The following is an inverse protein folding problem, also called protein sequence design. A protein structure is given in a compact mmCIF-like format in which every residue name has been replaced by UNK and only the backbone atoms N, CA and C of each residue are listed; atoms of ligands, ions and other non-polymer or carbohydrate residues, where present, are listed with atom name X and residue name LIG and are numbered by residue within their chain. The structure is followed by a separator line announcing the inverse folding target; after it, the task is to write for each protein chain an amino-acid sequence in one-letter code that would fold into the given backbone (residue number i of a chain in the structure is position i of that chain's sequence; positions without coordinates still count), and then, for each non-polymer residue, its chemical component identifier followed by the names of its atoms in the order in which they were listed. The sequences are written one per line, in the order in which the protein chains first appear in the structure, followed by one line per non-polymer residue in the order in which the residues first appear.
data_IF_557900438208
#
_entry.id   IF_557900438208
#
_cell.length_a   1.000
_cell.length_b   1.000
_cell.length_c   1.000
_cell.angle_alpha   90.00
_cell.angle_beta   90.00
_cell.angle_gamma   90.00
#
_symmetry.space_group_name_H-M   'P 1'
#
loop_
_entity.id
_entity.type
_entity.pdbx_description
1 polymer ?
#
# COMPACT_ATOMS: atom_id res chain seq x y z
N UNK A 1 -21.06 -4.82 -8.79
CA UNK A 1 -19.55 -5.26 -8.11
C UNK A 1 -19.02 -6.74 -8.49
N UNK A 2 -17.97 -5.79 -9.55
CA UNK A 2 -17.00 -6.96 -9.85
C UNK A 2 -15.86 -7.29 -8.86
N UNK A 3 -15.43 -8.51 -9.41
CA UNK A 3 -13.53 -8.86 -7.98
C UNK A 3 -12.96 -8.10 -9.21
N UNK A 4 -11.60 -6.97 -8.46
CA UNK A 4 -10.61 -6.73 -8.93
C UNK A 4 -9.76 -7.79 -8.37
N UNK A 5 -8.97 -8.09 -9.35
CA UNK A 5 -7.74 -8.93 -8.77
C UNK A 5 -5.90 -7.65 -8.51
N UNK A 6 -5.70 -7.92 -7.45
CA UNK A 6 -5.22 -6.38 -6.51
C UNK A 6 -3.55 -8.01 -6.78
N UNK A 7 -2.30 -7.23 -6.99
CA UNK A 7 -1.29 -7.51 -6.27
C UNK A 7 -0.36 -6.47 -5.60
N UNK A 8 0.56 -6.85 -4.54
CA UNK A 8 1.24 -5.55 -3.91
C UNK A 8 2.38 -6.13 -3.81
N UNK A 9 3.65 -5.12 -3.89
CA UNK A 9 4.93 -5.41 -3.22
C UNK A 9 5.17 -3.97 -2.27
N UNK A 10 5.81 -4.18 -1.06
CA UNK A 10 6.27 -3.37 -0.25
C UNK A 10 7.88 -2.94 -0.07
N UNK A 11 8.27 -2.15 -0.25
CA UNK A 11 9.84 -1.62 -0.06
C UNK A 11 10.33 0.10 0.64
N UNK A 12 10.94 -0.18 1.84
CA UNK A 12 11.52 0.48 2.37
C UNK A 12 12.57 1.05 2.31
N UNK A 13 12.61 1.57 0.51
CA UNK A 13 14.03 2.61 0.06
C UNK A 13 14.65 3.46 0.81
N UNK A 14 13.91 3.94 1.04
CA UNK A 14 14.00 5.19 2.14
C UNK A 14 13.41 5.52 3.58
N UNK A 15 12.64 4.36 3.62
CA UNK A 15 11.69 4.19 4.89
C UNK A 15 12.94 3.35 5.78
N UNK A 16 12.87 3.85 7.05
CA UNK A 16 14.42 2.98 8.10
C UNK A 16 13.88 3.01 9.63
N UNK A 17 13.88 2.51 10.23
CA UNK A 17 13.91 2.22 11.97
C UNK A 17 14.21 3.75 12.47
N UNK A 18 13.50 4.59 13.34
CA UNK A 18 14.10 5.80 13.80
C UNK A 18 13.64 7.15 12.73
N UNK A 19 12.81 6.75 11.68
CA UNK A 19 12.42 8.21 10.66
C UNK A 19 11.29 8.07 10.43
N UNK A 20 10.72 8.80 9.58
CA UNK A 20 8.93 8.94 9.27
C UNK A 20 9.04 9.46 7.72
N UNK A 21 10.50 8.32 6.77
CA UNK A 21 10.52 9.00 5.71
C UNK A 21 9.37 7.78 4.69
N UNK A 22 8.56 7.60 3.77
CA UNK A 22 7.85 7.36 3.40
C UNK A 22 8.26 5.77 3.05
N UNK A 23 7.44 4.82 3.45
CA UNK A 23 7.69 3.65 2.87
C UNK A 23 6.29 3.14 1.55
N UNK A 24 7.34 2.66 0.58
CA UNK A 24 6.46 2.19 -0.81
C UNK A 24 5.28 1.34 -0.90
N UNK A 25 4.22 1.13 -1.12
CA UNK A 25 3.54 -0.03 -1.72
C UNK A 25 3.10 0.50 -3.07
N UNK A 26 4.04 -0.58 -4.14
CA UNK A 26 3.42 -0.74 -5.33
C UNK A 26 2.24 -1.90 -5.66
N UNK A 27 1.04 -1.53 -6.28
CA UNK A 27 0.36 -2.55 -6.40
C UNK A 27 0.15 -2.15 -8.25
N UNK A 28 -0.63 -3.60 -8.85
CA UNK A 28 -0.85 -3.91 -9.91
C UNK A 28 -2.62 -4.39 -9.51
N UNK A 29 -3.83 -3.54 -10.62
CA UNK A 29 -5.35 -3.80 -9.86
C UNK A 29 -5.82 -3.85 -11.81
N UNK A 30 -6.20 -4.88 -11.78
CA UNK A 30 -7.00 -5.79 -13.21
C UNK A 30 -8.29 -6.04 -12.60
N UNK A 31 -9.25 -5.94 -13.86
CA UNK A 31 -10.21 -6.71 -13.46
C UNK A 31 -10.31 -8.13 -13.77
N UNK A 32 -11.28 -9.14 -13.61
CA UNK A 32 -11.26 -10.32 -14.26
C UNK A 32 -11.00 -10.93 -15.62
N UNK A 33 -10.83 -9.92 -16.50
CA UNK A 33 -10.35 -10.10 -17.86
C UNK A 33 -8.75 -9.72 -17.63
N UNK A 34 -8.37 -9.26 -17.50
CA UNK A 34 -6.88 -8.41 -17.20
C UNK A 34 -7.30 -7.08 -17.52
N UNK A 35 -8.00 -6.30 -17.92
CA UNK A 35 -8.27 -5.01 -17.58
C UNK A 35 -7.74 -4.10 -16.79
N UNK A 36 -6.27 -3.39 -16.88
CA UNK A 36 -6.26 -2.20 -15.98
C UNK A 36 -7.02 -1.53 -15.42
N UNK A 37 -6.99 -1.48 -14.04
CA UNK A 37 -7.97 -0.32 -13.00
C UNK A 37 -6.93 0.73 -13.05
N UNK A 38 -8.06 1.71 -13.80
CA UNK A 38 -6.90 3.22 -14.09
C UNK A 38 -7.64 3.96 -13.04
N UNK A 39 -7.34 5.35 -13.16
CA UNK A 39 -7.38 6.54 -12.16
C UNK A 39 -7.97 6.27 -10.71
N UNK A 40 -7.17 5.46 -10.10
CA UNK A 40 -7.01 4.79 -8.68
C UNK A 40 -6.41 6.17 -7.68
N UNK A 41 -6.97 6.99 -7.01
CA UNK A 41 -6.56 8.13 -6.02
C UNK A 41 -6.70 6.83 -4.66
N UNK A 42 -6.26 8.19 -3.63
CA UNK A 42 -6.52 7.76 -2.05
C UNK A 42 -7.36 7.63 -1.40
N UNK A 43 -8.35 7.85 -2.42
CA UNK A 43 -10.60 7.52 -1.86
C UNK A 43 -10.74 6.73 -2.02
N UNK A 44 -9.52 5.46 -3.20
CA UNK A 44 -10.15 4.03 -3.48
C UNK A 44 -9.13 3.52 -2.61
N UNK A 45 -8.36 3.24 -2.02
CA UNK A 45 -7.67 2.90 -1.30
C UNK A 45 -7.41 2.73 0.03
N UNK A 46 -7.45 1.60 1.07
CA UNK A 46 -7.10 1.41 2.04
C UNK A 46 -6.29 0.32 2.23
N UNK A 47 -5.18 1.21 3.39
CA UNK A 47 -3.60 0.24 3.64
C UNK A 47 -3.85 0.20 5.04
N UNK A 48 -3.47 -0.91 5.70
CA UNK A 48 -3.57 -0.56 7.00
C UNK A 48 -2.64 -1.94 7.67
N UNK A 49 -1.88 -1.72 8.37
CA UNK A 49 -0.80 -2.48 8.98
C UNK A 49 -1.10 -3.91 9.42
N UNK A 50 -1.46 -5.31 9.37
CA UNK A 50 -1.96 -6.27 10.21
C UNK A 50 -0.84 -7.09 11.09
N UNK A 51 0.40 -6.79 10.53
CA UNK A 51 1.11 -7.20 11.61
C UNK A 51 2.23 -5.57 11.55
N UNK A 52 2.75 -5.07 12.46
CA UNK A 52 3.59 -3.87 12.66
C UNK A 52 5.14 -4.82 13.65
N UNK A 53 6.09 -4.20 13.65
CA UNK A 53 7.57 -4.95 14.27
C UNK A 53 6.86 -3.98 15.54
N UNK A 54 7.61 -5.11 16.78
CA UNK A 54 7.22 -4.34 18.16
C UNK A 54 7.33 -3.07 18.73
N UNK A 55 6.30 -2.97 19.12
CA UNK A 55 6.00 -0.98 19.44
C UNK A 55 5.88 0.28 17.84
N UNK A 56 5.64 -0.89 16.44
CA UNK A 56 5.27 -0.10 15.38
C UNK A 56 3.59 0.64 15.75
N UNK A 57 3.46 1.32 14.66
CA UNK A 57 2.07 2.39 14.51
C UNK A 57 1.74 1.51 13.40
N UNK A 58 0.14 1.81 13.57
CA UNK A 58 -0.65 1.93 12.08
C UNK A 58 0.28 3.15 11.08
N UNK A 59 -0.23 3.46 9.86
CA UNK A 59 -0.10 4.36 8.79
C UNK A 59 -0.86 4.85 7.90
N UNK A 60 -0.51 6.53 7.45
CA UNK A 60 -1.60 6.85 6.86
C UNK A 60 -1.28 7.05 5.46
N UNK A 61 -1.96 7.14 4.12
CA UNK A 61 -1.53 7.23 3.08
C UNK A 61 -1.60 8.83 2.71
N UNK A 62 -0.28 9.00 2.03
CA UNK A 62 0.30 10.78 2.04
C UNK A 62 0.29 10.52 0.27
N UNK A 63 -0.04 9.69 -0.47
CA UNK A 63 0.38 9.93 -2.02
C UNK A 63 -0.27 8.82 -2.86
N UNK A 64 -0.33 8.55 -3.91
CA UNK A 64 -0.94 7.86 -4.71
C UNK A 64 -0.39 8.22 -6.01
N UNK A 65 0.30 7.37 -6.79
CA UNK A 65 1.07 7.81 -7.84
C UNK A 65 0.68 6.72 -9.01
N UNK A 66 -0.15 7.27 -10.32
CA UNK A 66 0.04 6.34 -11.24
C UNK A 66 1.27 5.97 -11.70
N UNK A 67 1.38 4.76 -11.87
CA UNK A 67 2.69 4.33 -12.77
C UNK A 67 2.78 4.27 -14.34
N UNK A 68 3.58 4.28 -15.42
CA UNK A 68 3.66 4.61 -16.77
C UNK A 68 3.11 3.70 -17.24
N UNK A 69 2.57 2.49 -16.98
CA UNK A 69 2.25 0.97 -17.44
C UNK A 69 0.67 1.48 -16.71
N UNK A 70 -0.55 1.20 -17.40
CA UNK A 70 -2.07 1.51 -17.04
C UNK A 70 -2.16 -0.65 -15.85
N UNK A 71 -2.57 0.54 -14.80
CA UNK A 71 -3.33 -0.58 -13.61
C UNK A 71 -1.80 -0.51 -12.42
N UNK A 72 -0.54 -0.05 -12.47
CA UNK A 72 0.18 0.37 -11.57
C UNK A 72 0.32 1.49 -10.97
N UNK A 73 0.28 1.37 -9.58
CA UNK A 73 0.37 2.65 -8.62
C UNK A 73 1.62 2.42 -7.49
N UNK A 74 2.15 3.40 -7.38
CA UNK A 74 2.79 3.99 -6.06
C UNK A 74 2.28 4.16 -4.86
N UNK A 75 1.50 3.92 -3.79
CA UNK A 75 0.91 4.17 -2.28
C UNK A 75 2.65 4.65 -1.53
N UNK A 76 2.48 5.85 -1.26
CA UNK A 76 3.44 6.16 0.18
C UNK A 76 2.71 6.07 1.31
N UNK A 77 3.05 5.29 2.11
CA UNK A 77 2.81 5.32 3.84
C UNK A 77 3.59 5.83 4.33
N UNK A 78 3.10 6.17 5.35
CA UNK A 78 4.08 6.86 6.82
C UNK A 78 3.44 6.50 8.21
N UNK A 79 4.29 6.74 9.33
CA UNK A 79 3.34 6.19 10.28
C UNK A 79 2.45 7.45 10.72
N UNK A 80 1.64 6.71 11.73
CA UNK A 80 0.69 7.76 11.65
C UNK A 80 0.88 8.89 12.75
N UNK A 81 0.57 10.12 12.95
CA UNK A 81 1.07 11.13 14.16
C UNK A 81 2.61 11.34 14.35
N UNK A 82 3.14 11.68 15.19
CA UNK A 82 4.51 11.55 14.96
C UNK A 82 5.36 10.28 15.28
N UNK A 83 4.92 9.20 14.98
CA UNK A 83 5.45 7.98 15.00
C UNK A 83 6.38 7.51 14.18
N UNK A 84 7.35 6.79 14.66
CA UNK A 84 8.36 6.47 13.56
C UNK A 84 8.42 4.67 13.15
N UNK A 85 8.95 4.36 12.08
CA UNK A 85 9.14 2.99 11.98
C UNK A 85 9.88 2.66 13.03
N UNK A 86 9.92 1.02 12.99
CA UNK A 86 10.58 0.20 14.11
C UNK A 86 11.13 -0.96 13.36
N UNK A 87 11.80 -1.50 13.52
CA UNK A 87 12.45 -2.91 13.21
C UNK A 87 12.13 -4.14 13.39
N UNK A 88 11.87 -4.97 12.20
CA UNK A 88 10.90 -5.53 12.46
C UNK A 88 9.95 -5.86 11.03
N UNK A 89 9.56 -6.79 10.87
CA UNK A 89 8.68 -6.76 9.59
C UNK A 89 7.06 -6.43 9.82
N UNK A 90 6.46 -5.51 8.85
CA UNK A 90 5.38 -5.03 8.46
C UNK A 90 4.45 -5.95 7.15
N UNK A 91 3.52 -6.29 7.62
CA UNK A 91 2.87 -7.10 6.57
C UNK A 91 1.70 -5.76 6.88
N UNK A 92 1.03 -5.55 5.11
CA UNK A 92 0.00 -4.33 4.98
C UNK A 92 -0.67 -5.09 4.83
N UNK A 93 -2.35 -4.80 5.05
CA UNK A 93 -3.57 -5.31 3.83
C UNK A 93 -3.75 -3.94 3.10
N UNK A 94 -3.95 -4.30 1.85
CA UNK A 94 -4.50 -3.34 0.54
C UNK A 94 -5.61 -3.51 0.13
N UNK A 95 -6.57 -2.77 0.45
CA UNK A 95 -7.71 -3.06 -0.56
C UNK A 95 -8.12 -1.57 -1.27
N UNK A 96 -8.66 -1.97 -2.55
CA UNK A 96 -8.70 -1.46 -3.42
C UNK A 96 -10.61 -1.85 -3.58
N UNK A 97 -11.12 -0.10 -3.87
CA UNK A 97 -12.25 -0.17 -4.18
C UNK A 97 -12.69 0.88 -5.38
N UNK A 98 -12.70 0.93 -6.44
CA UNK A 98 -13.39 1.51 -7.96
C UNK A 98 -14.80 1.32 -8.02
N UNK A 99 -15.74 2.33 -8.11
CA UNK A 99 -17.20 2.20 -8.81
C UNK A 99 -17.90 1.27 -8.58
N UNK A 100 -17.77 0.67 -7.14
CA UNK A 100 -18.61 -0.51 -6.41
C UNK A 100 -17.79 -2.12 -6.89
N UNK A 101 -16.61 -1.72 -7.71
CA UNK A 101 -15.60 -3.23 -7.74
C UNK A 101 -14.75 -3.14 -6.59
N UNK A 102 -14.15 -4.48 -6.21
CA UNK A 102 -13.66 -4.48 -5.06
C UNK A 102 -12.19 -5.82 -5.26
N UNK A 103 -11.24 -5.36 -4.35
CA UNK A 103 -10.69 -6.84 -4.12
C UNK A 103 -9.14 -5.85 -3.21
N UNK A 104 -8.68 -7.00 -2.95
CA UNK A 104 -7.61 -6.84 -1.26
C UNK A 104 -6.56 -7.68 -1.76
N UNK A 105 -5.21 -7.44 -0.99
CA UNK A 105 -4.14 -8.57 -1.26
C UNK A 105 -3.41 -7.77 -0.04
N UNK A 106 -2.33 -8.55 0.13
CA UNK A 106 -0.72 -8.43 1.19
C UNK A 106 -0.06 -7.81 0.59
N UNK A 107 1.16 -6.85 1.29
CA UNK A 107 2.26 -6.65 1.12
C UNK A 107 3.45 -6.74 2.32
N UNK A 108 4.12 -6.85 2.39
CA UNK A 108 5.68 -7.36 3.21
C UNK A 108 6.88 -6.75 3.08
N UNK A 109 7.15 -5.86 3.93
CA UNK A 109 8.73 -5.37 4.37
C UNK A 109 9.66 -5.69 5.56
N UNK A 110 10.80 -6.05 5.26
CA UNK A 110 11.45 -6.04 6.69
C UNK A 110 11.75 -4.48 6.51
N UNK A 111 11.83 -3.92 7.86
CA UNK A 111 12.32 -2.38 8.08
C UNK A 111 13.34 -2.89 9.37
N UNK A 112 14.58 -2.71 8.57
CA UNK A 112 15.96 -2.95 9.24
C UNK A 112 16.57 -1.39 9.34
#
# INVERSE_FOLDING_TARGET
MARLIVTAFSEDTIAAPGNRAPNYIIISATDTQGVPVTGLKVANLQVDPMIVGPGGAKVDIVDVRSGRLPGFYNIRVVPIDQETWKTGVYIFAVAVEKDGDRGQTLATVPMD
#
